data_IF_761770639214
#
_entry.id   IF_761770639214
#
_cell.length_a   1.000
_cell.length_b   1.000
_cell.length_c   1.000
_cell.angle_alpha   90.00
_cell.angle_beta   90.00
_cell.angle_gamma   90.00
#
_symmetry.space_group_name_H-M   'P 1'
#
loop_
_entity.id
_entity.type
_entity.pdbx_description
1 polymer ?
#
# COMPACT_ATOMS: atom_id res chain seq x y z
N UNK A 1 11.58 -15.60 -3.89
CA UNK A 1 11.32 -15.81 -2.43
C UNK A 1 11.04 -14.58 -1.28
N UNK A 2 9.89 -13.78 -1.27
CA UNK A 2 10.41 -12.42 -0.53
C UNK A 2 9.55 -13.22 0.86
N UNK A 3 10.09 -12.43 2.06
CA UNK A 3 9.41 -12.90 3.62
C UNK A 3 8.17 -12.16 3.50
N UNK A 4 7.06 -13.07 3.70
CA UNK A 4 5.67 -12.70 4.36
C UNK A 4 5.79 -12.46 5.80
N UNK A 5 5.49 -11.19 6.07
CA UNK A 5 5.31 -10.97 7.89
C UNK A 5 3.70 -11.71 8.04
N UNK A 6 4.37 -12.90 8.51
CA UNK A 6 3.09 -13.49 9.59
C UNK A 6 2.50 -13.26 10.83
N UNK A 7 2.65 -11.29 11.15
CA UNK A 7 2.13 -10.96 12.14
C UNK A 7 0.83 -10.93 11.94
N UNK A 8 0.25 -10.97 13.19
CA UNK A 8 -1.30 -10.44 13.37
C UNK A 8 -1.59 -9.47 14.08
N UNK A 9 -0.61 -8.23 14.00
CA UNK A 9 -0.81 -6.98 14.41
C UNK A 9 0.57 -6.66 13.75
N UNK A 10 0.23 -5.01 13.04
CA UNK A 10 0.99 -4.16 12.49
C UNK A 10 1.28 -3.03 13.39
N UNK A 11 3.02 -3.03 14.00
CA UNK A 11 2.82 -2.54 15.29
C UNK A 11 3.23 -1.23 14.22
N UNK A 12 3.21 -0.13 15.52
CA UNK A 12 3.34 0.97 14.83
C UNK A 12 5.00 1.59 14.33
N UNK A 13 5.25 2.09 13.44
CA UNK A 13 6.68 2.01 12.97
C UNK A 13 6.77 1.00 11.89
N UNK A 14 5.96 -0.33 11.58
CA UNK A 14 6.22 -1.00 10.27
C UNK A 14 6.44 -0.31 9.09
N UNK A 15 6.63 -0.89 7.58
CA UNK A 15 7.43 -0.24 6.46
C UNK A 15 7.02 -1.93 5.86
N UNK A 16 6.16 -1.42 4.90
CA UNK A 16 5.95 -2.70 3.51
C UNK A 16 6.61 -1.50 1.97
N UNK A 17 7.62 -2.27 1.30
CA UNK A 17 8.19 -1.27 0.01
C UNK A 17 8.09 -2.57 -0.84
N UNK A 18 8.02 -1.88 -1.90
CA UNK A 18 8.16 -1.88 -3.89
C UNK A 18 9.39 -3.09 -3.85
N UNK A 19 10.63 -3.31 -3.17
CA UNK A 19 11.18 -3.44 -3.32
C UNK A 19 11.80 -5.17 -2.26
N UNK A 20 10.56 -4.90 -1.20
CA UNK A 20 10.70 -6.17 -0.62
C UNK A 20 9.82 -6.74 -0.12
N UNK A 21 9.13 -6.86 1.10
CA UNK A 21 7.70 -7.64 1.46
C UNK A 21 6.59 -6.17 1.31
N UNK A 22 5.64 -6.57 0.61
CA UNK A 22 4.66 -5.49 -0.44
C UNK A 22 3.76 -5.35 0.27
N UNK A 23 3.09 -6.06 1.30
CA UNK A 23 1.69 -6.31 1.57
C UNK A 23 1.63 -6.47 2.83
N UNK A 24 1.30 -6.30 3.80
CA UNK A 24 0.45 -7.28 4.85
C UNK A 24 -0.47 -7.67 4.93
N UNK A 25 -0.53 -9.04 5.06
CA UNK A 25 -1.67 -10.19 5.02
C UNK A 25 -2.32 -10.12 6.12
N UNK A 26 -3.83 -10.40 6.08
CA UNK A 26 -4.74 -10.58 6.73
C UNK A 26 -4.71 -11.81 8.10
N UNK A 27 -4.17 -11.88 9.39
CA UNK A 27 -4.29 -13.49 9.99
C UNK A 27 -5.44 -14.28 9.38
N UNK A 28 -6.18 -13.98 8.46
CA UNK A 28 -6.93 -14.88 8.19
C UNK A 28 -6.46 -15.24 6.81
N UNK A 29 -5.62 -14.75 6.11
CA UNK A 29 -4.70 -14.95 4.89
C UNK A 29 -5.90 -14.48 3.62
N UNK A 30 -7.26 -14.24 4.04
CA UNK A 30 -8.31 -13.71 2.84
C UNK A 30 -8.24 -12.41 2.52
N UNK A 31 -7.54 -11.28 3.47
CA UNK A 31 -6.97 -9.95 2.92
C UNK A 31 -6.01 -9.38 2.68
N UNK A 32 -5.29 -8.91 2.01
CA UNK A 32 -4.31 -8.28 1.96
C UNK A 32 -4.31 -6.69 1.77
N UNK A 33 -3.61 -5.93 2.28
CA UNK A 33 -2.99 -4.40 2.14
C UNK A 33 -1.36 -3.97 1.66
N UNK A 34 -1.56 -3.22 0.45
CA UNK A 34 -0.39 -2.62 0.19
C UNK A 34 -0.03 -2.52 -1.12
N UNK A 35 0.91 -2.54 -2.10
CA UNK A 35 0.95 -2.88 -3.43
C UNK A 35 1.15 -3.86 -3.72
N UNK A 36 0.27 -3.46 -5.42
CA UNK A 36 -0.35 -4.50 -6.26
C UNK A 36 0.20 -3.82 -7.27
N UNK A 37 0.86 -4.69 -8.68
CA UNK A 37 1.22 -4.11 -9.81
C UNK A 37 0.09 -3.52 -10.67
N UNK A 38 0.13 -2.66 -11.05
CA UNK A 38 -1.11 -1.65 -12.06
C UNK A 38 -0.45 -1.27 -13.88
N UNK A 39 -0.64 -1.65 -14.31
CA UNK A 39 0.25 -1.85 -15.94
C UNK A 39 2.30 -1.41 -15.16
N UNK A 40 3.25 -0.47 -15.59
CA UNK A 40 4.22 -0.33 -15.67
C UNK A 40 4.64 0.22 -13.75
N UNK A 41 3.72 0.22 -13.22
CA UNK A 41 3.94 0.95 -11.45
C UNK A 41 3.15 -0.15 -10.86
N UNK A 42 2.67 0.40 -9.09
CA UNK A 42 2.13 0.12 -8.57
C UNK A 42 0.83 1.11 -8.40
N UNK A 43 -0.55 0.65 -7.36
CA UNK A 43 -1.22 1.08 -7.01
C UNK A 43 -1.07 0.18 -5.68
N UNK A 44 -2.04 1.56 -4.86
CA UNK A 44 -1.93 0.98 -3.56
C UNK A 44 -3.39 0.49 -3.09
N UNK A 45 -3.59 -0.32 -2.35
CA UNK A 45 -5.10 -1.04 -1.80
C UNK A 45 -5.20 -2.19 -0.78
N UNK A 46 -6.59 -2.87 -1.40
CA UNK A 46 -7.06 -3.55 -0.04
C UNK A 46 -7.50 -4.88 -1.54
N UNK A 47 -6.95 -5.74 -1.05
CA UNK A 47 -7.47 -6.97 -2.08
C UNK A 47 -7.96 -8.40 -1.30
N UNK A 48 -9.03 -9.19 -2.35
CA UNK A 48 -8.92 -10.22 -1.21
C UNK A 48 -7.49 -11.38 -2.46
N UNK A 49 -7.22 -11.86 -1.46
CA UNK A 49 -6.29 -13.28 -1.47
C UNK A 49 -7.12 -14.64 -2.04
N UNK A 50 -7.23 -14.45 -3.56
CA UNK A 50 -7.43 -15.34 -3.87
C UNK A 50 -6.87 -16.22 -5.17
N UNK A 51 -6.44 -17.51 -5.18
CA UNK A 51 -5.68 -17.64 -6.26
C UNK A 51 -6.57 -18.50 -7.46
N UNK A 52 -6.33 -18.00 -8.40
CA UNK A 52 -5.38 -16.80 -9.34
C UNK A 52 -5.16 -15.80 -9.44
N UNK A 53 -6.63 -15.21 -9.23
CA UNK A 53 -6.82 -13.91 -9.30
C UNK A 53 -6.69 -12.98 -8.33
N UNK A 54 -6.19 -11.31 -8.04
CA UNK A 54 -6.92 -11.01 -7.02
C UNK A 54 -7.93 -9.64 -7.25
N UNK A 55 -9.05 -9.82 -6.37
CA UNK A 55 -10.13 -8.95 -6.24
C UNK A 55 -9.81 -7.77 -5.52
N UNK A 56 -9.60 -6.36 -6.33
CA UNK A 56 -9.38 -5.70 -6.03
C UNK A 56 -10.63 -4.95 -5.16
N UNK A 57 -10.92 -4.66 -3.56
CA UNK A 57 -12.17 -4.09 -3.29
C UNK A 57 -11.54 -2.19 -2.63
N UNK A 58 -10.72 -1.60 -2.83
CA UNK A 58 -10.59 -0.57 -2.52
C UNK A 58 -8.55 -0.14 -3.41
N UNK A 59 -9.03 0.88 -3.62
CA UNK A 59 -7.90 1.36 -4.37
C UNK A 59 -7.27 3.14 -3.56
N UNK A 60 -6.75 3.36 -3.05
CA UNK A 60 -6.06 5.04 -2.21
C UNK A 60 -5.50 5.35 -3.79
N UNK A 61 -5.82 6.39 -3.55
CA UNK A 61 -5.16 7.41 -4.93
C UNK A 61 -5.94 7.30 -6.27
N UNK A 62 -7.22 6.27 -6.32
CA UNK A 62 -7.73 6.53 -7.40
C UNK A 62 -7.40 6.96 -8.83
N UNK A 63 -7.73 8.01 -8.59
CA UNK A 63 -7.65 9.30 -9.69
C UNK A 63 -6.50 9.29 -10.18
N UNK A 64 -5.44 9.64 -9.40
CA UNK A 64 -3.59 9.80 -9.59
C UNK A 64 -3.16 8.76 -10.54
N UNK A 65 -2.21 8.34 -10.81
CA UNK A 65 -1.03 7.33 -11.67
C UNK A 65 -0.67 6.51 -10.79
N UNK A 66 -0.65 5.14 -10.95
CA UNK A 66 0.22 4.60 -10.48
C UNK A 66 1.63 4.86 -10.51
N UNK A 67 2.02 4.52 -9.20
CA UNK A 67 3.26 5.05 -8.39
C UNK A 67 4.80 4.13 -8.82
N UNK A 68 5.64 4.60 -9.05
CA UNK A 68 7.06 3.87 -9.74
C UNK A 68 7.39 3.21 -8.34
N UNK A 69 7.25 3.45 -7.40
CA UNK A 69 7.95 2.62 -6.34
C UNK A 69 7.18 3.45 -4.62
N UNK A 70 8.33 2.86 -3.87
CA UNK A 70 8.56 3.51 -2.43
C UNK A 70 7.80 2.38 -1.28
N UNK A 71 8.05 3.05 0.20
CA UNK A 71 7.20 2.53 0.53
C UNK A 71 5.87 2.92 1.48
N UNK A 72 5.37 2.20 2.56
CA UNK A 72 3.99 2.63 3.24
C UNK A 72 4.55 2.46 4.46
N UNK A 73 4.40 3.47 5.16
CA UNK A 73 4.78 3.75 6.70
C UNK A 73 3.49 3.66 7.58
N UNK A 74 3.02 2.93 8.50
CA UNK A 74 2.07 2.92 9.50
C UNK A 74 3.17 3.85 10.31
N UNK A 75 2.26 5.41 10.68
CA UNK A 75 2.89 6.12 11.61
C UNK A 75 2.35 5.75 12.87
N UNK A 76 3.45 6.20 13.76
CA UNK A 76 3.02 6.40 15.48
C UNK A 76 1.67 7.01 15.77
N UNK A 77 1.17 8.16 14.62
CA UNK A 77 -0.31 8.36 14.79
C UNK A 77 -1.32 7.62 14.10
N UNK A 78 -1.29 6.41 14.20
CA UNK A 78 -1.92 5.27 13.54
C UNK A 78 -2.78 5.88 11.79
N UNK A 79 -1.58 6.78 11.37
CA UNK A 79 -1.52 6.99 9.90
C UNK A 79 -0.92 6.45 8.98
N UNK A 80 -1.32 5.79 7.92
CA UNK A 80 -0.80 5.13 6.43
C UNK A 80 -0.15 6.47 5.44
N UNK A 81 1.27 6.53 5.62
CA UNK A 81 2.01 7.60 5.12
C UNK A 81 2.41 6.47 3.88
N UNK A 82 2.38 6.99 2.38
CA UNK A 82 3.43 6.85 1.02
C UNK A 82 4.55 7.48 0.87
N UNK A 83 5.51 7.11 1.31
CA UNK A 83 7.11 7.66 0.89
C UNK A 83 7.13 7.21 -0.76
N UNK A 84 7.74 8.26 -0.94
CA UNK A 84 8.20 8.40 -2.47
C UNK A 84 9.92 7.64 -2.63
N UNK A 85 10.64 6.82 -3.42
CA UNK A 85 11.52 6.53 -3.44
C UNK A 85 12.27 7.72 -3.61
N UNK A 86 13.76 7.36 -3.15
CA UNK A 86 14.89 8.83 -3.26
C UNK A 86 14.19 9.86 -2.78
N UNK A 87 12.92 9.98 -2.02
CA UNK A 87 12.72 11.62 -1.45
C UNK A 87 12.72 11.92 0.16
N UNK A 88 13.06 10.89 1.28
CA UNK A 88 12.21 11.73 2.22
C UNK A 88 11.29 11.44 2.77
N UNK A 89 10.55 12.06 3.90
CA UNK A 89 9.53 12.03 4.51
C UNK A 89 8.44 13.00 3.59
N UNK A 90 8.79 13.03 2.30
CA UNK A 90 7.75 14.00 1.94
C UNK A 90 6.68 12.92 1.02
N UNK A 91 6.12 12.50 1.90
CA UNK A 91 4.69 11.15 1.68
C UNK A 91 3.57 11.63 1.45
N UNK A 92 2.73 10.98 0.85
CA UNK A 92 1.32 11.60 0.80
C UNK A 92 0.60 10.64 1.91
N UNK A 93 -0.68 10.64 2.43
CA UNK A 93 -1.62 10.15 3.26
C UNK A 93 -2.73 9.47 2.58
N UNK A 94 -2.51 7.92 2.47
CA UNK A 94 -3.42 7.06 2.29
C UNK A 94 -5.29 7.57 3.03
N UNK A 95 -5.56 7.58 1.91
CA UNK A 95 -7.36 8.25 1.82
C UNK A 95 -7.11 9.73 2.26
N UNK A 96 -7.00 10.61 2.02
CA UNK A 96 -6.92 11.83 1.67
C UNK A 96 -7.16 11.77 0.34
N UNK A 97 -8.51 11.70 -0.74
CA UNK A 97 -8.12 12.12 -1.80
C UNK A 97 -8.00 13.37 -1.98
N UNK A 98 -6.32 14.36 -3.23
CA UNK A 98 -6.53 15.90 -2.91
C UNK A 98 -8.71 15.92 -3.55
N UNK A 99 -9.10 17.15 -3.06
CA UNK A 99 -10.05 17.92 -3.64
C UNK A 99 -9.36 17.62 -5.14
N UNK A 100 -10.45 17.13 -6.06
CA UNK A 100 -10.30 17.63 -7.66
C UNK A 100 -10.97 18.97 -8.04
N UNK A 101 -10.05 20.08 -8.33
CA UNK A 101 -9.87 21.36 -8.43
C UNK A 101 -10.91 20.83 -9.93
N UNK A 102 -12.35 21.04 -9.52
CA UNK A 102 -13.00 21.28 -11.29
C UNK A 102 -12.26 22.14 -12.35
N UNK A 103 -12.01 22.50 -13.49
CA UNK A 103 -11.92 22.93 -14.42
C UNK A 103 -13.30 23.70 -14.97
#
# INVERSE_FOLDING_TARGET
>A
MGAQINETTIPQGSEINTAGPQSWVSPSGRFAFGFYPEGEGFSIGVWLVTDPSRFILWTAFRNDPPVSGGSILLTAGGSLQWIPPNQGFQGKLAGRGSPAVPQ
#
